data_IF_286308453004
#
_entry.id   IF_286308453004
#
_cell.length_a   1.000
_cell.length_b   1.000
_cell.length_c   1.000
_cell.angle_alpha   90.00
_cell.angle_beta   90.00
_cell.angle_gamma   90.00
#
_symmetry.space_group_name_H-M   'P 1'
#
loop_
_entity.id
_entity.type
_entity.pdbx_description
1 polymer ?
#
# COMPACT_ATOMS: atom_id res chain seq x y z
N UNK A 1 -16.77 8.21 9.00
CA UNK A 1 -16.87 9.65 8.56
C UNK A 1 -15.94 9.62 7.82
N UNK A 2 -15.27 9.21 6.20
CA UNK A 2 -14.32 9.37 5.44
C UNK A 2 -14.01 10.77 4.81
N UNK A 3 -13.13 11.32 5.35
CA UNK A 3 -12.91 12.77 4.74
C UNK A 3 -11.58 12.59 3.36
N UNK A 4 -12.09 11.85 2.34
CA UNK A 4 -11.84 11.94 0.85
C UNK A 4 -10.59 12.99 0.61
N UNK A 5 -9.33 13.44 1.32
CA UNK A 5 -8.84 15.14 0.60
C UNK A 5 -8.05 14.55 -0.83
N UNK A 6 -9.19 15.18 -2.03
CA UNK A 6 -7.83 14.68 -2.98
C UNK A 6 -6.89 16.09 -2.96
N UNK A 7 -5.73 15.41 -2.83
CA UNK A 7 -4.61 16.41 -2.93
C UNK A 7 -4.08 16.07 -4.57
N UNK A 8 -4.22 16.62 -5.36
CA UNK A 8 -3.65 17.42 -6.64
C UNK A 8 -2.45 17.26 -6.42
N UNK A 9 -1.36 16.59 -6.68
CA UNK A 9 0.42 16.67 -7.06
C UNK A 9 0.93 16.01 -7.84
N UNK A 10 1.64 15.87 -9.36
CA UNK A 10 2.18 15.38 -9.51
C UNK A 10 3.68 16.67 -10.04
N UNK A 11 5.00 16.52 -10.46
CA UNK A 11 5.58 15.70 -9.74
C UNK A 11 6.78 16.09 -9.31
N UNK A 12 7.69 15.51 -8.38
CA UNK A 12 9.24 15.74 -7.93
C UNK A 12 10.24 14.84 -7.55
N UNK A 13 10.51 13.95 -8.38
CA UNK A 13 11.64 13.40 -7.77
C UNK A 13 12.57 14.16 -7.04
N UNK A 14 13.01 13.58 -5.46
CA UNK A 14 14.28 13.04 -5.37
C UNK A 14 14.09 12.88 -3.82
N UNK A 15 13.88 11.56 -3.29
CA UNK A 15 14.70 10.95 -2.22
C UNK A 15 15.84 10.09 -2.41
N UNK A 16 17.18 9.86 -2.93
CA UNK A 16 17.62 9.41 -2.75
C UNK A 16 18.59 9.34 -1.22
N UNK A 17 18.71 7.81 -1.02
CA UNK A 17 19.32 7.09 0.06
C UNK A 17 20.36 7.74 0.75
N UNK A 18 20.01 8.19 2.32
CA UNK A 18 21.07 8.03 3.43
C UNK A 18 21.07 7.41 4.48
N UNK A 19 22.22 6.15 3.55
CA UNK A 19 23.00 6.17 4.34
C UNK A 19 24.56 6.45 4.63
N UNK A 20 24.74 6.36 6.36
CA UNK A 20 25.59 7.15 6.74
C UNK A 20 27.17 7.07 6.24
N UNK A 21 28.22 7.66 5.89
CA UNK A 21 29.47 7.30 5.67
C UNK A 21 30.43 8.60 6.08
N UNK A 22 31.42 8.92 7.17
CA UNK A 22 31.91 9.84 7.65
C UNK A 22 33.14 10.48 6.80
N UNK A 23 32.74 11.87 6.82
CA UNK A 23 34.61 12.93 7.29
C UNK A 23 35.68 12.50 6.51
N UNK A 24 35.72 12.95 5.56
CA UNK A 24 37.49 13.52 5.89
C UNK A 24 37.38 15.06 4.31
N UNK A 25 37.61 16.15 4.99
CA UNK A 25 38.04 17.03 4.14
C UNK A 25 39.44 17.18 3.64
N UNK A 26 40.07 17.73 2.49
CA UNK A 26 40.83 18.80 2.02
C UNK A 26 40.69 19.03 0.66
N UNK A 27 40.60 20.56 0.64
CA UNK A 27 41.13 21.24 -0.75
C UNK A 27 41.67 20.98 -2.17
N UNK A 28 41.03 21.54 -3.01
CA UNK A 28 41.90 22.05 -3.83
C UNK A 28 41.26 23.34 -4.66
N UNK A 29 42.11 24.18 -5.12
CA UNK A 29 41.52 25.71 -5.89
C UNK A 29 41.63 25.19 -7.04
N UNK A 30 40.88 26.07 -7.73
CA UNK A 30 41.01 25.81 -9.44
C UNK A 30 40.03 26.61 -10.34
N UNK A 31 40.58 28.43 -10.11
CA UNK A 31 40.19 28.71 -11.06
C UNK A 31 39.76 28.95 -12.52
N UNK A 32 38.68 28.47 -13.31
CA UNK A 32 38.89 28.93 -15.20
C UNK A 32 37.40 29.63 -15.46
N UNK A 33 38.08 30.46 -15.37
CA UNK A 33 37.10 31.23 -16.60
C UNK A 33 36.93 30.69 -17.83
N UNK A 34 35.75 30.70 -18.10
CA UNK A 34 35.57 30.19 -19.61
C UNK A 34 34.35 31.06 -19.95
N UNK A 35 34.86 31.90 -21.23
CA UNK A 35 33.70 32.72 -21.56
C UNK A 35 32.80 31.79 -22.79
N UNK A 36 31.49 31.91 -22.66
CA UNK A 36 31.16 31.03 -23.63
C UNK A 36 29.90 31.82 -23.68
N UNK A 37 29.51 31.21 -25.11
CA UNK A 37 28.49 32.51 -25.70
C UNK A 37 27.43 32.42 -25.34
N UNK A 38 26.27 33.25 -24.87
CA UNK A 38 24.72 33.02 -24.73
C UNK A 38 23.72 32.60 -25.91
N UNK A 39 23.77 31.79 -25.93
CA UNK A 39 23.08 31.20 -26.75
C UNK A 39 22.01 30.69 -26.21
N UNK A 40 20.39 31.74 -26.70
CA UNK A 40 19.66 31.49 -26.01
C UNK A 40 19.00 29.91 -26.75
N UNK A 41 18.60 28.99 -25.52
CA UNK A 41 17.82 27.79 -25.79
C UNK A 41 16.62 28.15 -25.62
N UNK A 42 16.08 28.11 -26.93
CA UNK A 42 14.26 27.88 -26.92
C UNK A 42 14.20 26.67 -26.07
N UNK A 43 13.52 26.69 -25.17
CA UNK A 43 13.20 25.81 -23.94
C UNK A 43 11.95 25.41 -24.65
N UNK A 44 12.42 23.92 -25.17
CA UNK A 44 11.50 23.17 -26.20
C UNK A 44 9.91 22.81 -24.79
N UNK A 45 9.31 23.64 -25.02
CA UNK A 45 7.93 23.17 -24.05
C UNK A 45 7.02 22.22 -24.54
N UNK A 46 7.22 21.72 -25.32
CA UNK A 46 6.73 20.57 -25.72
C UNK A 46 6.37 19.99 -24.32
N UNK A 47 5.03 19.32 -24.30
CA UNK A 47 4.81 18.64 -23.12
C UNK A 47 5.09 16.82 -23.70
N UNK A 48 6.30 16.78 -22.61
CA UNK A 48 6.96 15.29 -23.13
C UNK A 48 5.45 14.05 -22.87
N UNK A 49 5.85 13.35 -24.19
CA UNK A 49 4.49 12.94 -24.62
C UNK A 49 5.26 11.58 -23.48
N UNK A 50 4.46 11.11 -22.79
CA UNK A 50 4.68 9.77 -22.21
C UNK A 50 4.34 8.19 -23.28
N UNK A 51 5.19 7.47 -23.63
CA UNK A 51 5.48 6.67 -24.35
C UNK A 51 3.81 5.51 -24.09
N UNK A 52 2.98 5.68 -24.68
CA UNK A 52 1.52 4.31 -24.67
C UNK A 52 1.91 3.47 -23.81
N UNK A 53 3.14 2.82 -23.85
CA UNK A 53 3.38 1.77 -22.89
C UNK A 53 3.77 2.42 -21.40
N UNK A 54 3.51 3.50 -21.09
CA UNK A 54 3.72 3.94 -19.28
C UNK A 54 1.98 3.85 -19.06
N UNK A 55 1.23 4.16 -19.53
CA UNK A 55 0.17 4.62 -18.70
C UNK A 55 -0.67 3.54 -17.77
N UNK A 56 -0.92 3.72 -16.45
CA UNK A 56 -1.52 2.83 -15.50
C UNK A 56 -2.61 2.07 -16.11
N UNK A 57 -2.95 0.86 -16.33
CA UNK A 57 -3.68 0.18 -16.57
C UNK A 57 -4.48 -0.97 -15.45
N UNK A 58 -3.72 -0.89 -14.66
CA UNK A 58 -4.12 -1.57 -13.46
C UNK A 58 -4.93 -0.91 -12.23
N UNK A 59 -5.75 -1.00 -11.20
CA UNK A 59 -5.77 -0.41 -9.76
C UNK A 59 -6.05 -1.73 -8.90
N UNK A 60 -5.38 -1.59 -7.70
CA UNK A 60 -5.32 -2.91 -6.94
C UNK A 60 -6.13 -2.37 -5.60
N UNK A 61 -6.94 -2.41 -5.19
CA UNK A 61 -7.49 -2.23 -3.59
C UNK A 61 -7.54 -3.45 -2.81
N UNK A 62 -6.60 -2.76 -1.74
CA UNK A 62 -6.10 -3.76 -0.86
C UNK A 62 -6.54 -3.48 0.87
N UNK A 63 -6.11 -4.08 1.61
CA UNK A 63 -6.71 -3.41 3.02
C UNK A 63 -7.27 -4.50 3.98
N UNK A 64 -7.48 -4.52 5.05
CA UNK A 64 -7.62 -5.45 5.64
C UNK A 64 -9.41 -5.91 5.49
N UNK A 65 -9.55 -6.92 6.55
CA UNK A 65 -11.72 -6.98 6.32
C UNK A 65 -11.77 -6.18 7.11
N UNK A 66 -13.10 -5.64 7.08
CA UNK A 66 -13.83 -4.16 7.43
C UNK A 66 -12.72 -2.96 7.03
N UNK A 67 -12.04 -2.97 6.40
CA UNK A 67 -11.43 -1.53 6.12
C UNK A 67 -11.74 -0.32 5.07
N UNK A 68 -13.33 -1.28 4.16
CA UNK A 68 -14.17 -0.55 3.56
C UNK A 68 -13.61 -0.69 2.15
N UNK A 69 -12.40 -1.75 1.80
CA UNK A 69 -12.05 -2.53 0.29
C UNK A 69 -13.07 -2.46 -0.67
N UNK A 70 -14.72 -2.79 -0.27
CA UNK A 70 -15.73 -2.81 -1.33
C UNK A 70 -16.13 -2.08 -1.65
N UNK A 71 -16.05 -0.96 -0.25
CA UNK A 71 -17.20 0.43 -0.79
C UNK A 71 -15.65 1.51 -1.70
N UNK A 72 -14.48 0.72 -1.68
CA UNK A 72 -13.52 1.95 -2.74
C UNK A 72 -13.91 1.13 -3.85
N UNK A 73 -13.68 0.08 -4.16
CA UNK A 73 -14.23 -0.33 -5.40
C UNK A 73 -15.00 -0.35 -6.42
N UNK A 74 -16.33 -0.12 -5.02
CA UNK A 74 -18.19 0.28 -6.01
C UNK A 74 -17.87 2.06 -6.10
N UNK A 75 -17.03 2.87 -5.00
CA UNK A 75 -17.05 3.97 -5.71
C UNK A 75 -16.34 4.30 -6.54
N UNK A 76 -15.04 3.65 -7.16
CA UNK A 76 -13.99 3.53 -8.55
C UNK A 76 -15.13 3.07 -9.48
N UNK A 77 -15.96 2.07 -9.98
CA UNK A 77 -16.42 1.51 -10.61
C UNK A 77 -17.73 2.27 -11.12
N UNK A 78 -18.16 2.77 -10.06
CA UNK A 78 -19.57 4.08 -10.30
C UNK A 78 -19.14 5.16 -10.55
N UNK A 79 -17.65 5.67 -10.48
CA UNK A 79 -17.78 7.28 -10.44
C UNK A 79 -16.60 7.49 -11.16
N UNK A 80 -15.63 7.07 -11.74
CA UNK A 80 -14.50 6.92 -12.66
C UNK A 80 -14.70 6.39 -14.11
N UNK A 81 -14.48 6.97 -15.34
CA UNK A 81 -14.53 6.60 -16.51
C UNK A 81 -13.25 5.82 -16.50
N UNK A 82 -12.75 4.49 -16.42
CA UNK A 82 -11.97 3.52 -16.14
C UNK A 82 -11.66 3.31 -17.48
N UNK A 83 -11.95 3.14 -18.71
CA UNK A 83 -11.46 3.10 -19.84
C UNK A 83 -10.96 1.67 -19.97
N UNK A 84 -9.91 1.49 -20.22
CA UNK A 84 -9.31 0.15 -20.23
C UNK A 84 -8.17 -0.03 -18.85
N UNK A 85 -8.44 0.72 -17.89
CA UNK A 85 -8.10 0.44 -16.84
C UNK A 85 -8.89 -0.75 -15.61
N UNK A 86 -7.98 -1.95 -15.54
CA UNK A 86 -8.50 -3.20 -14.92
C UNK A 86 -8.57 -2.71 -13.10
N UNK A 87 -9.80 -2.77 -12.76
CA UNK A 87 -9.82 -2.75 -10.57
C UNK A 87 -10.23 -3.99 -10.48
N UNK A 88 -8.77 -4.65 -9.57
CA UNK A 88 -8.83 -6.01 -8.78
C UNK A 88 -8.90 -5.56 -7.51
N UNK A 89 -9.05 -6.65 -6.36
CA UNK A 89 -9.34 -7.17 -5.24
C UNK A 89 -8.21 -8.09 -5.16
N UNK A 90 -6.90 -8.03 -5.82
CA UNK A 90 -5.98 -8.62 -5.77
C UNK A 90 -4.55 -8.55 -6.46
N UNK A 91 -3.23 -8.29 -5.64
CA UNK A 91 -2.23 -7.69 -6.18
C UNK A 91 -1.16 -9.23 -5.90
N UNK A 92 -0.39 -9.72 -4.99
CA UNK A 92 0.69 -10.87 -4.95
C UNK A 92 -0.42 -12.15 -4.69
N UNK A 93 -1.67 -12.05 -4.14
CA UNK A 93 -2.88 -12.95 -3.53
C UNK A 93 -4.03 -11.88 -3.21
N UNK A 94 -5.05 -12.27 -2.55
CA UNK A 94 -6.01 -11.69 -1.97
C UNK A 94 -6.23 -10.64 -1.41
N UNK A 95 -6.58 -9.57 -1.41
CA UNK A 95 -6.52 -7.80 -0.95
C UNK A 95 -6.03 -7.79 0.62
N UNK A 96 -7.17 -8.84 1.28
CA UNK A 96 -6.89 -8.89 2.45
C UNK A 96 -5.80 -9.98 3.34
N UNK A 97 -4.65 -10.73 2.29
CA UNK A 97 -3.91 -11.71 2.54
C UNK A 97 -2.19 -10.59 3.06
N UNK A 98 -1.50 -11.19 3.52
CA UNK A 98 -0.03 -10.60 3.43
C UNK A 98 0.45 -10.84 2.14
N UNK A 99 1.28 -9.87 1.31
CA UNK A 99 1.40 -9.60 0.17
C UNK A 99 3.04 -9.51 -0.17
N UNK A 100 3.63 -10.45 -0.87
CA UNK A 100 5.10 -10.96 -0.91
C UNK A 100 5.41 -10.76 -2.54
N UNK A 101 6.46 -9.85 -2.48
CA UNK A 101 6.75 -9.17 -4.01
C UNK A 101 7.58 -10.64 -4.44
N UNK A 102 8.26 -11.63 -3.64
CA UNK A 102 8.76 -12.51 -4.31
C UNK A 102 8.07 -13.70 -4.14
N UNK A 103 6.79 -13.47 -4.13
CA UNK A 103 5.45 -15.17 -4.47
C UNK A 103 5.72 -15.36 -6.12
N UNK A 104 5.41 -16.10 -6.77
CA UNK A 104 5.10 -16.70 -7.63
C UNK A 104 3.91 -15.53 -8.43
N UNK A 105 2.81 -15.11 -7.58
CA UNK A 105 1.59 -14.76 -8.02
C UNK A 105 2.16 -12.91 -8.43
N UNK A 106 3.17 -12.85 -7.76
CA UNK A 106 3.56 -11.10 -8.10
C UNK A 106 4.50 -10.91 -8.77
N UNK A 107 5.14 -12.14 -9.44
CA UNK A 107 6.11 -12.20 -10.44
C UNK A 107 5.55 -11.84 -11.35
N UNK A 108 5.52 -10.89 -12.45
CA UNK A 108 4.98 -10.76 -13.75
C UNK A 108 3.94 -9.51 -13.58
N UNK A 109 3.12 -9.06 -12.49
CA UNK A 109 1.95 -8.05 -12.58
C UNK A 109 2.58 -6.76 -13.10
N UNK A 110 3.68 -6.17 -13.36
CA UNK A 110 3.35 -5.19 -14.10
C UNK A 110 3.57 -3.46 -13.29
N UNK A 111 3.85 -4.16 -12.19
CA UNK A 111 3.90 -3.31 -11.24
C UNK A 111 3.88 -1.54 -11.70
N UNK A 112 4.83 -1.29 -12.11
CA UNK A 112 5.35 0.08 -13.06
C UNK A 112 3.87 0.51 -13.53
N UNK A 113 2.80 -0.33 -14.03
CA UNK A 113 1.72 0.43 -14.39
C UNK A 113 0.66 -0.11 -13.94
N UNK A 114 0.62 -0.13 -12.36
CA UNK A 114 0.12 -0.58 -11.45
C UNK A 114 -0.54 0.60 -10.47
N UNK A 115 -1.56 1.27 -10.10
CA UNK A 115 -1.99 2.13 -8.88
C UNK A 115 -2.32 0.80 -7.68
N UNK A 116 -1.49 0.98 -6.40
CA UNK A 116 -2.12 0.56 -5.50
C UNK A 116 -2.88 1.14 -4.36
N UNK A 117 -3.89 1.09 -3.80
CA UNK A 117 -4.89 1.81 -2.92
C UNK A 117 -5.12 0.85 -1.95
N UNK A 118 -4.10 1.14 -0.85
CA UNK A 118 -4.45 0.58 0.36
C UNK A 118 -5.53 1.08 1.35
N UNK A 119 -6.40 0.44 2.15
CA UNK A 119 -7.58 0.99 2.64
C UNK A 119 -7.38 0.50 4.01
N UNK A 120 -6.95 1.92 5.05
CA UNK A 120 -6.60 2.04 6.57
C UNK A 120 -7.93 2.63 6.55
N UNK A 121 -8.84 1.55 8.38
CA UNK A 121 -9.37 1.99 9.11
C UNK A 121 -9.08 2.28 10.30
N UNK A 122 -9.26 3.50 11.40
CA UNK A 122 -9.01 3.69 12.52
C UNK A 122 -9.46 1.81 13.49
N UNK A 123 -8.00 1.68 13.93
CA UNK A 123 -8.11 0.28 14.81
C UNK A 123 -9.08 -0.01 15.46
N UNK A 124 -9.91 1.15 16.21
CA UNK A 124 -10.99 0.50 17.20
C UNK A 124 -12.03 0.38 16.49
N UNK A 125 -12.21 1.19 15.19
CA UNK A 125 -13.42 0.55 14.64
C UNK A 125 -13.35 -0.07 13.61
N UNK A 126 -12.38 -0.95 13.11
CA UNK A 126 -11.82 -1.90 12.73
C UNK A 126 -12.60 -3.54 13.53
N UNK A 127 -12.04 -3.08 14.81
CA UNK A 127 -11.78 -4.16 15.86
C UNK A 127 -13.83 -4.28 16.70
N UNK A 128 -14.37 -3.06 16.63
CA UNK A 128 -15.50 -3.23 16.78
C UNK A 128 -16.28 -3.85 15.63
N UNK A 129 -15.95 -3.69 14.15
CA UNK A 129 -16.36 -4.16 13.22
C UNK A 129 -16.25 -6.10 12.80
N UNK A 130 -14.82 -6.17 13.21
CA UNK A 130 -14.61 -7.91 13.53
C UNK A 130 -14.88 -8.65 14.73
N UNK A 131 -15.60 -7.52 16.01
CA UNK A 131 -16.29 -7.93 16.52
C UNK A 131 -17.20 -8.43 16.53
N UNK A 132 -18.55 -7.66 16.09
CA UNK A 132 -19.34 -7.63 15.72
C UNK A 132 -19.80 -8.48 14.57
N UNK A 133 -18.82 -9.20 13.69
CA UNK A 133 -18.84 -9.56 12.24
C UNK A 133 -17.44 -10.63 12.25
N UNK A 134 -16.71 -11.61 13.03
CA UNK A 134 -15.18 -11.94 12.95
C UNK A 134 -15.22 -12.75 12.15
N UNK A 135 -14.68 -12.36 10.51
CA UNK A 135 -14.51 -13.45 9.55
C UNK A 135 -13.15 -14.24 9.67
N UNK A 136 -13.22 -15.21 11.14
CA UNK A 136 -12.33 -15.48 11.40
C UNK A 136 -12.38 -17.72 11.82
N UNK A 137 -13.62 -17.63 10.93
CA UNK A 137 -14.01 -19.38 11.21
C UNK A 137 -14.82 -19.76 11.22
N UNK A 138 -16.15 -18.97 10.34
CA UNK A 138 -17.45 -19.29 9.25
C UNK A 138 -18.89 -18.90 10.61
N UNK A 139 -19.87 -19.33 10.51
CA UNK A 139 -21.04 -18.54 10.81
C UNK A 139 -21.09 -19.00 12.65
N UNK A 140 -20.71 -20.06 12.91
CA UNK A 140 -20.26 -20.59 14.59
C UNK A 140 -19.50 -20.13 15.33
N UNK A 141 -18.41 -19.68 14.38
CA UNK A 141 -17.36 -18.69 15.05
C UNK A 141 -18.05 -17.29 15.36
N UNK A 142 -18.47 -16.55 14.21
CA UNK A 142 -19.02 -14.95 14.13
C UNK A 142 -19.51 -14.97 15.87
N UNK A 143 -21.08 -15.75 15.61
CA UNK A 143 -21.71 -15.53 16.98
C UNK A 143 -21.32 -15.61 18.40
N UNK A 144 -20.16 -16.07 18.70
CA UNK A 144 -19.09 -16.71 19.62
C UNK A 144 -18.27 -15.58 19.89
N UNK A 145 -17.78 -14.83 19.08
CA UNK A 145 -16.96 -13.81 18.90
C UNK A 145 -18.04 -12.59 19.13
N UNK A 146 -19.19 -12.34 18.48
CA UNK A 146 -20.32 -11.02 18.90
C UNK A 146 -20.76 -11.04 20.55
N UNK A 147 -20.77 -12.24 20.93
CA UNK A 147 -21.42 -12.60 22.35
C UNK A 147 -20.17 -12.17 23.64
N UNK A 148 -18.95 -11.90 23.52
CA UNK A 148 -18.09 -11.70 24.25
C UNK A 148 -17.75 -10.39 24.61
N UNK A 149 -17.57 -9.59 25.81
CA UNK A 149 -17.09 -8.12 26.13
C UNK A 149 -16.33 -7.79 25.31
N UNK A 150 -16.36 -6.24 24.46
CA UNK A 150 -15.30 -5.78 23.79
C UNK A 150 -13.97 -5.63 24.16
N UNK A 151 -13.71 -6.11 25.73
CA UNK A 151 -12.59 -5.66 26.20
C UNK A 151 -11.82 -7.16 26.11
N UNK A 152 -12.86 -8.41 26.69
CA UNK A 152 -12.33 -9.38 26.04
C UNK A 152 -11.80 -10.14 24.72
N UNK A 153 -12.95 -9.39 23.69
CA UNK A 153 -12.58 -9.86 22.68
C UNK A 153 -11.58 -9.05 22.28
N UNK A 154 -10.65 -7.68 22.57
CA UNK A 154 -9.45 -7.07 22.52
C UNK A 154 -8.19 -7.84 22.90
N UNK A 155 -8.23 -8.89 23.96
CA UNK A 155 -7.35 -9.18 24.62
C UNK A 155 -7.07 -11.15 24.30
N UNK A 156 -7.99 -11.66 23.53
CA UNK A 156 -7.56 -12.99 22.90
C UNK A 156 -6.77 -12.84 21.66
N UNK A 157 -6.16 -14.26 21.96
CA UNK A 157 -5.41 -14.54 20.77
C UNK A 157 -6.16 -14.99 19.30
N UNK A 158 -5.71 -14.19 18.37
CA UNK A 158 -5.75 -14.13 16.57
C UNK A 158 -5.55 -14.55 15.80
N UNK A 159 -6.15 -15.38 15.24
CA UNK A 159 -5.39 -16.31 14.06
C UNK A 159 -5.65 -15.60 12.76
N UNK A 160 -4.81 -15.22 12.20
CA UNK A 160 -4.85 -13.87 10.58
C UNK A 160 -5.44 -15.39 9.85
N UNK A 161 -6.32 -15.11 8.80
CA UNK A 161 -6.32 -16.15 7.74
C UNK A 161 -5.33 -15.92 6.88
N UNK A 162 -4.22 -15.76 6.86
CA UNK A 162 -2.98 -15.66 5.53
C UNK A 162 -1.67 -16.00 6.49
N UNK A 163 -0.76 -16.64 5.61
CA UNK A 163 0.67 -17.03 6.24
C UNK A 163 1.30 -15.65 6.08
N UNK A 164 2.41 -15.20 7.34
CA UNK A 164 2.95 -14.21 7.23
C UNK A 164 4.43 -14.56 6.22
N UNK A 165 4.67 -14.53 4.95
CA UNK A 165 5.61 -15.13 4.59
C UNK A 165 7.00 -14.31 4.67
N UNK A 166 7.01 -13.09 5.58
CA UNK A 166 8.81 -12.65 6.18
C UNK A 166 9.31 -13.66 7.22
N UNK A 167 8.24 -13.76 8.14
CA UNK A 167 8.63 -14.98 8.92
C UNK A 167 9.22 -16.03 9.08
N UNK A 168 9.18 -16.37 7.37
CA UNK A 168 9.53 -17.71 7.29
C UNK A 168 8.24 -18.88 7.72
N UNK A 169 7.30 -18.59 8.51
CA UNK A 169 5.60 -19.42 9.23
C UNK A 169 5.53 -20.30 8.02
N UNK A 170 5.45 -21.39 7.96
CA UNK A 170 4.70 -22.69 7.20
C UNK A 170 3.44 -22.54 7.80
N UNK A 171 2.46 -22.15 8.43
CA UNK A 171 1.18 -22.23 9.14
C UNK A 171 1.32 -21.05 9.95
N UNK A 172 -0.22 -20.71 9.95
CA UNK A 172 -0.34 -19.86 10.42
C UNK A 172 -0.35 -19.38 11.98
N UNK A 173 -0.04 -18.58 12.15
CA UNK A 173 0.38 -18.59 13.89
C UNK A 173 -0.45 -17.65 14.55
N UNK A 174 -1.02 -17.40 15.68
CA UNK A 174 -1.67 -16.55 16.28
C UNK A 174 -0.90 -14.90 16.84
N UNK A 175 -1.28 -14.24 17.09
CA UNK A 175 -1.07 -13.22 17.52
C UNK A 175 -1.47 -13.13 18.98
N UNK A 176 -0.81 -12.65 19.86
CA UNK A 176 -1.54 -12.27 21.01
C UNK A 176 -2.29 -11.92 21.52
N UNK A 177 -2.69 -10.57 20.72
CA UNK A 177 -4.08 -10.20 20.73
C UNK A 177 -4.70 -9.97 19.11
N UNK A 178 -5.82 -9.58 19.21
CA UNK A 178 -6.32 -8.95 18.18
C UNK A 178 -5.57 -7.89 17.54
N UNK A 179 -5.78 -6.79 18.42
CA UNK A 179 -4.86 -5.56 18.34
C UNK A 179 -3.24 -5.48 17.98
N UNK A 180 -2.66 -6.88 18.57
CA UNK A 180 -1.57 -7.02 17.66
C UNK A 180 -1.33 -7.69 16.41
N UNK A 181 -2.26 -8.36 15.76
CA UNK A 181 -2.21 -8.55 14.60
C UNK A 181 -2.60 -7.78 14.06
N UNK A 182 -3.43 -6.90 14.28
CA UNK A 182 -4.03 -5.56 13.47
C UNK A 182 -2.76 -4.47 13.42
N UNK A 183 -2.02 -4.55 14.10
CA UNK A 183 -0.68 -3.39 14.00
C UNK A 183 0.53 -4.08 12.83
N UNK A 184 0.67 -5.27 13.02
CA UNK A 184 1.08 -6.18 12.22
C UNK A 184 0.69 -6.53 10.90
N UNK A 185 -0.39 -6.33 10.77
CA UNK A 185 -1.05 -6.19 9.03
C UNK A 185 -1.01 -4.89 9.08
N UNK A 186 -0.70 -3.29 9.53
CA UNK A 186 -0.49 -1.75 9.52
C UNK A 186 0.04 -2.03 8.62
N UNK A 187 1.75 -2.12 9.38
CA UNK A 187 2.79 -2.39 9.04
C UNK A 187 3.21 -3.49 7.65
N UNK A 188 2.72 -4.29 7.68
CA UNK A 188 2.56 -5.08 6.29
C UNK A 188 2.26 -3.80 4.96
N UNK A 189 0.70 -3.53 5.25
CA UNK A 189 0.71 -2.48 4.02
C UNK A 189 1.08 -1.21 3.87
N UNK A 190 1.44 -0.50 4.89
CA UNK A 190 2.47 0.10 4.28
C UNK A 190 3.78 -0.20 3.68
N UNK A 191 4.40 -1.62 4.46
CA UNK A 191 5.59 -1.41 3.57
C UNK A 191 5.40 -1.57 2.06
N UNK A 192 4.38 -1.69 1.64
CA UNK A 192 3.88 -1.83 -0.25
C UNK A 192 4.42 -0.69 -0.61
N UNK A 193 4.86 0.28 0.55
CA UNK A 193 5.55 1.64 -0.35
C UNK A 193 6.62 1.58 -0.52
N UNK A 194 7.19 0.29 -0.16
CA UNK A 194 8.76 0.45 -0.42
C UNK A 194 8.81 -0.56 -1.49
N UNK A 195 8.39 -1.24 -1.87
CA UNK A 195 8.28 -1.75 -3.44
C UNK A 195 7.69 -1.84 -4.48
N UNK A 196 6.39 -0.96 -4.23
CA UNK A 196 5.47 -0.92 -5.08
C UNK A 196 5.43 0.51 -5.58
N UNK A 197 5.45 1.10 -7.42
CA UNK A 197 5.82 2.42 -7.31
C UNK A 197 4.89 3.43 -7.03
N UNK A 198 3.53 2.79 -7.38
CA UNK A 198 3.10 3.75 -6.98
C UNK A 198 1.55 3.25 -6.33
N UNK A 199 1.46 3.94 -4.67
CA UNK A 199 1.04 3.28 -3.59
C UNK A 199 0.11 5.17 -3.12
N UNK A 200 -0.95 4.55 -2.61
CA UNK A 200 -1.98 5.37 -2.61
C UNK A 200 -2.72 5.25 -0.90
N UNK A 201 -2.18 5.12 0.58
CA UNK A 201 -3.00 4.75 1.58
C UNK A 201 -4.46 5.75 1.52
N UNK A 202 -5.35 5.12 1.93
CA UNK A 202 -6.58 6.03 2.02
C UNK A 202 -7.41 6.00 3.20
#
# INVERSE_FOLDING_TARGET
>A
TALLLCLNSRPGNQWAAHATAHEQLAHSHGHGQRRGSMGLLEEDTSPAQSDPGDAINQIHILGERHSGTNFMKTLLLQNVDLGSVNVSDALCGFKHDYQDPSSDECRGLGLGRAVVIIMLRNPYDWALAMHRRCWCGGEAVWDRMAALPFDQFLERPFVESSLKPWTGEQEMSPCGSVMQCRAIKYLHFLNLTTWVPNVEAA
#
